data_IF_415437104036
#
_entry.id   IF_415437104036
#
_cell.length_a   1.000
_cell.length_b   1.000
_cell.length_c   1.000
_cell.angle_alpha   90.00
_cell.angle_beta   90.00
_cell.angle_gamma   90.00
#
_symmetry.space_group_name_H-M   'P 1'
#
loop_
_entity.id
_entity.type
_entity.pdbx_description
1 polymer ?
#
# COMPACT_ATOMS: atom_id res chain seq x y z
N UNK A 1 -0.73 -31.18 -7.38
CA UNK A 1 -0.35 -29.33 -7.10
C UNK A 1 -0.37 -28.58 -7.94
N UNK A 2 -1.76 -27.67 -7.74
CA UNK A 2 -1.72 -26.14 -8.79
C UNK A 2 -2.05 -26.47 -10.38
N UNK A 3 -3.29 -26.89 -10.55
CA UNK A 3 -4.15 -26.75 -11.79
C UNK A 3 -4.79 -25.53 -12.18
N UNK A 4 -4.71 -24.37 -11.20
CA UNK A 4 -5.28 -23.02 -11.24
C UNK A 4 -4.35 -22.24 -10.85
N UNK A 5 -3.15 -22.30 -10.91
CA UNK A 5 -1.92 -21.14 -9.80
C UNK A 5 -1.52 -20.48 -11.81
N UNK A 6 -1.91 -20.51 -12.73
CA UNK A 6 -1.67 -19.40 -13.68
C UNK A 6 -3.05 -18.73 -13.62
N UNK A 7 -2.72 -17.39 -13.29
CA UNK A 7 -3.53 -15.98 -13.54
C UNK A 7 -2.96 -15.65 -15.16
N UNK A 8 -4.01 -15.43 -15.63
CA UNK A 8 -4.00 -15.40 -17.16
C UNK A 8 -3.83 -14.02 -17.49
N UNK A 9 -3.84 -13.66 -18.87
CA UNK A 9 -4.08 -12.23 -19.32
C UNK A 9 -4.98 -11.81 -19.39
N UNK A 10 -6.08 -12.74 -19.17
CA UNK A 10 -7.71 -12.40 -19.18
C UNK A 10 -8.15 -12.05 -17.05
N UNK A 11 -7.67 -12.36 -16.59
CA UNK A 11 -7.66 -12.30 -15.18
C UNK A 11 -7.34 -10.22 -14.84
N UNK A 12 -6.04 -9.83 -15.69
CA UNK A 12 -5.20 -8.56 -15.96
C UNK A 12 -6.61 -8.03 -16.24
N UNK A 13 -7.41 -7.82 -17.44
CA UNK A 13 -8.58 -7.89 -17.87
C UNK A 13 -9.53 -7.49 -17.03
N UNK A 14 -10.02 -8.54 -16.41
CA UNK A 14 -10.84 -8.29 -14.78
C UNK A 14 -10.48 -7.67 -14.14
N UNK A 15 -8.98 -7.66 -13.48
CA UNK A 15 -9.19 -6.57 -12.61
C UNK A 15 -8.80 -4.80 -13.25
N UNK A 16 -8.88 -4.73 -14.10
CA UNK A 16 -8.49 -3.29 -15.56
C UNK A 16 -10.23 -2.96 -15.38
N UNK A 17 -10.78 -3.70 -15.59
CA UNK A 17 -12.33 -3.26 -15.71
C UNK A 17 -12.76 -3.20 -14.43
N UNK A 18 -12.42 -3.73 -13.18
CA UNK A 18 -12.69 -3.76 -11.96
C UNK A 18 -12.22 -2.32 -11.06
N UNK A 19 -11.08 -1.97 -12.16
CA UNK A 19 -10.68 -1.11 -11.14
C UNK A 19 -11.07 0.51 -12.31
N UNK A 20 -11.45 0.57 -13.44
CA UNK A 20 -11.85 1.49 -14.29
C UNK A 20 -13.60 1.74 -13.78
N UNK A 21 -14.11 1.38 -12.88
CA UNK A 21 -15.69 1.24 -12.28
C UNK A 21 -15.46 1.52 -10.60
N UNK A 22 -14.39 0.90 -10.03
CA UNK A 22 -13.62 1.81 -8.48
C UNK A 22 -14.23 3.24 -8.25
N UNK A 23 -14.15 4.23 -9.24
CA UNK A 23 -15.11 5.46 -8.77
C UNK A 23 -13.55 6.17 -8.35
N UNK A 24 -13.53 7.34 -8.81
CA UNK A 24 -12.50 8.44 -7.80
C UNK A 24 -13.43 8.20 -6.79
N UNK A 25 -12.79 8.95 -6.00
CA UNK A 25 -13.60 9.99 -4.56
C UNK A 25 -14.18 10.77 -5.08
N UNK A 26 -15.48 10.72 -5.04
CA UNK A 26 -16.35 11.95 -5.70
C UNK A 26 -15.35 13.33 -5.40
N UNK A 27 -15.81 14.43 -6.09
CA UNK A 27 -15.06 15.40 -6.29
C UNK A 27 -16.22 16.48 -5.01
N UNK A 28 -16.24 15.49 -3.87
CA UNK A 28 -17.33 16.64 -3.09
C UNK A 28 -16.66 16.88 -1.88
N UNK A 29 -15.76 17.58 -2.15
CA UNK A 29 -15.60 19.38 -1.10
C UNK A 29 -14.42 20.07 -1.83
N UNK A 30 -14.05 21.09 -2.57
CA UNK A 30 -13.05 21.70 -2.46
C UNK A 30 -13.58 22.81 -1.18
N UNK A 31 -12.81 21.98 -0.55
CA UNK A 31 -12.71 22.97 0.88
C UNK A 31 -11.13 23.01 1.60
N UNK A 32 -10.52 24.31 0.93
CA UNK A 32 -9.41 24.50 1.47
C UNK A 32 -9.76 24.52 2.85
N UNK A 33 -8.89 23.36 3.83
CA UNK A 33 -8.36 23.47 4.92
C UNK A 33 -6.72 22.71 5.24
N UNK A 34 -5.97 23.48 5.22
CA UNK A 34 -4.60 23.06 5.56
C UNK A 34 -4.53 22.00 6.76
N UNK A 35 -4.74 20.80 6.60
CA UNK A 35 -4.84 19.77 7.33
C UNK A 35 -3.92 18.49 6.73
N UNK A 36 -3.05 18.26 6.23
CA UNK A 36 -2.29 16.74 5.61
C UNK A 36 -2.55 15.65 6.44
N UNK A 37 -3.75 15.92 7.35
CA UNK A 37 -4.05 14.56 8.39
C UNK A 37 -5.49 13.95 8.21
N UNK A 38 -6.02 14.74 7.56
CA UNK A 38 -7.81 14.10 7.22
C UNK A 38 -7.53 13.16 5.86
N UNK A 39 -6.81 11.99 6.12
CA UNK A 39 -6.84 10.96 5.52
C UNK A 39 -8.06 10.67 5.00
N UNK A 40 -8.60 10.93 3.77
CA UNK A 40 -9.44 9.85 3.10
C UNK A 40 -10.47 9.08 3.82
N UNK A 41 -11.66 9.82 4.59
CA UNK A 41 -12.62 8.88 5.14
C UNK A 41 -13.56 8.78 4.49
N UNK A 42 -12.88 7.68 3.68
CA UNK A 42 -14.28 6.87 3.33
C UNK A 42 -15.32 6.28 4.32
N UNK A 43 -16.46 6.27 3.93
CA UNK A 43 -17.57 5.57 5.22
C UNK A 43 -17.31 4.64 5.51
N UNK A 44 -16.53 4.50 6.50
CA UNK A 44 -16.31 3.27 6.97
C UNK A 44 -17.42 1.70 6.64
N UNK A 45 -18.56 2.15 6.78
CA UNK A 45 -19.95 1.94 6.75
C UNK A 45 -19.99 1.37 5.10
N UNK A 46 -19.80 1.34 4.55
CA UNK A 46 -19.90 0.84 3.24
C UNK A 46 -19.36 -0.34 2.74
N UNK A 47 -17.92 -0.18 3.13
CA UNK A 47 -16.59 -1.37 2.90
C UNK A 47 -17.43 -2.31 4.11
N UNK A 48 -17.33 -1.99 5.39
CA UNK A 48 -17.63 -2.85 6.42
C UNK A 48 -19.19 -3.38 6.00
N UNK A 49 -20.43 -2.98 5.23
CA UNK A 49 -21.43 -3.51 4.67
C UNK A 49 -20.60 -4.77 3.61
N UNK A 50 -19.66 -3.72 3.11
CA UNK A 50 -19.87 -5.19 1.85
C UNK A 50 -18.63 -6.07 2.48
N UNK A 51 -18.19 -6.18 3.62
CA UNK A 51 -17.42 -6.95 4.28
C UNK A 51 -18.80 -8.33 4.41
N UNK A 52 -19.75 -7.78 5.14
CA UNK A 52 -21.03 -9.33 5.20
C UNK A 52 -21.27 -9.87 3.23
N UNK A 53 -21.07 -11.34 3.48
CA UNK A 53 -21.67 -11.37 2.06
C UNK A 53 -23.62 -11.99 2.41
N UNK A 54 -23.70 -12.22 3.56
CA UNK A 54 -24.86 -11.96 3.79
C UNK A 54 -25.95 -10.74 3.73
N UNK A 55 -25.19 -10.18 3.53
CA UNK A 55 -25.92 -8.54 3.04
C UNK A 55 -26.00 -8.30 1.86
N UNK A 56 -25.56 -8.94 0.76
CA UNK A 56 -25.19 -8.71 -0.56
C UNK A 56 -26.25 -9.87 -1.60
N UNK A 57 -26.41 -11.40 -0.57
CA UNK A 57 -26.68 -12.34 -1.41
C UNK A 57 -27.44 -12.96 -0.44
N UNK A 58 -28.48 -14.18 -0.14
CA UNK A 58 -29.35 -14.90 0.64
C UNK A 58 -28.50 -16.36 0.96
N UNK A 59 -28.92 -17.18 1.94
CA UNK A 59 -28.50 -18.28 1.19
C UNK A 59 -28.83 -19.18 0.19
N UNK A 60 -29.51 -18.90 0.14
CA UNK A 60 -30.46 -19.30 -1.60
C UNK A 60 -29.81 -18.81 -2.64
N UNK A 61 -28.81 -18.35 -2.98
CA UNK A 61 -28.17 -17.39 -3.68
C UNK A 61 -28.76 -15.87 -4.37
N UNK A 62 -30.06 -15.43 -3.99
CA UNK A 62 -30.61 -14.26 -4.28
C UNK A 62 -30.01 -12.49 -4.26
N UNK A 63 -29.87 -12.20 -4.25
CA UNK A 63 -29.10 -10.58 -4.57
C UNK A 63 -30.32 -10.10 -3.88
N UNK A 64 -29.74 -9.54 -2.85
CA UNK A 64 -30.45 -8.42 -1.68
C UNK A 64 -30.26 -7.11 -1.52
N UNK A 65 -29.58 -6.80 -2.74
CA UNK A 65 -29.12 -5.38 -2.63
C UNK A 65 -30.10 -4.45 -2.96
N UNK A 66 -30.66 -2.88 -2.59
CA UNK A 66 -31.13 -1.93 -3.20
C UNK A 66 -31.41 -1.59 -4.65
N UNK A 67 -32.34 -1.10 -5.43
CA UNK A 67 -32.25 -1.47 -6.49
C UNK A 67 -31.25 -0.28 -6.93
N UNK A 68 -30.93 1.54 -6.00
CA UNK A 68 -29.74 1.73 -6.52
C UNK A 68 -28.36 1.23 -6.68
N UNK A 69 -28.05 0.38 -5.43
CA UNK A 69 -27.10 -0.68 -5.63
C UNK A 69 -26.85 -1.25 -6.79
N UNK A 70 -28.29 -1.95 -7.15
CA UNK A 70 -27.86 -2.89 -8.17
C UNK A 70 -27.67 -2.08 -9.76
N UNK A 71 -27.56 -1.20 -9.80
CA UNK A 71 -27.67 -0.05 -10.48
C UNK A 71 -26.20 0.75 -10.51
N UNK A 72 -25.51 1.09 -9.34
CA UNK A 72 -24.05 0.97 -9.47
C UNK A 72 -23.13 0.52 -10.04
N UNK A 73 -22.13 0.90 -10.90
CA UNK A 73 -20.82 -0.51 -11.37
C UNK A 73 -19.86 -0.03 -10.34
N UNK A 74 -20.05 0.81 -9.50
CA UNK A 74 -19.10 1.05 -7.92
C UNK A 74 -19.06 0.28 -7.02
N UNK A 75 -20.62 -0.23 -7.27
CA UNK A 75 -21.25 -0.83 -5.77
C UNK A 75 -20.38 -2.35 -6.16
N UNK A 76 -20.35 -3.41 -7.37
CA UNK A 76 -20.26 -4.22 -7.84
C UNK A 76 -18.53 -4.18 -8.29
N UNK A 77 -17.86 -3.27 -8.35
CA UNK A 77 -16.17 -3.27 -8.59
C UNK A 77 -15.56 -3.35 -7.26
N UNK A 78 -16.48 -2.39 -5.90
CA UNK A 78 -16.16 -2.87 -4.71
C UNK A 78 -16.40 -4.36 -4.20
N UNK A 79 -17.48 -5.12 -4.72
CA UNK A 79 -18.05 -6.61 -4.56
C UNK A 79 -16.82 -7.49 -5.05
N UNK A 80 -16.15 -6.71 -6.61
CA UNK A 80 -15.88 -7.58 -7.35
C UNK A 80 -14.16 -7.49 -6.39
N UNK A 81 -13.95 -6.65 -5.85
CA UNK A 81 -12.63 -6.16 -5.22
C UNK A 81 -12.47 -7.27 -3.80
N UNK A 82 -13.66 -7.14 -3.12
CA UNK A 82 -13.65 -8.17 -2.11
C UNK A 82 -13.49 -10.03 -2.39
N UNK A 83 -14.14 -10.00 -3.81
CA UNK A 83 -13.74 -11.30 -4.23
C UNK A 83 -12.73 -11.75 -4.59
N UNK A 84 -11.65 -11.20 -5.06
CA UNK A 84 -10.25 -10.65 -5.19
C UNK A 84 -9.68 -11.09 -3.99
N UNK A 85 -10.04 -10.26 -3.41
CA UNK A 85 -9.32 -10.18 -1.36
C UNK A 85 -9.64 -11.85 -0.92
N UNK A 86 -10.94 -12.54 -1.17
CA UNK A 86 -11.07 -13.90 -0.65
C UNK A 86 -10.51 -14.88 -1.99
N UNK A 87 -10.17 -14.61 -3.00
CA UNK A 87 -9.13 -15.71 -3.57
C UNK A 87 -7.57 -15.58 -3.07
N UNK A 88 -7.15 -14.28 -3.14
CA UNK A 88 -5.89 -14.01 -2.67
C UNK A 88 -5.35 -14.57 -1.36
N UNK A 89 -5.82 -15.85 -0.63
CA UNK A 89 -5.32 -16.34 0.35
C UNK A 89 -4.10 -16.36 1.05
N UNK A 90 -3.21 -17.17 0.00
CA UNK A 90 -2.19 -17.54 -0.59
C UNK A 90 -1.14 -16.22 -0.79
N UNK A 91 0.07 -16.68 -0.30
CA UNK A 91 0.78 -15.47 -0.93
C UNK A 91 1.53 -15.08 -2.15
N UNK A 92 1.21 -16.20 -3.26
CA UNK A 92 1.04 -16.64 -4.65
C UNK A 92 0.33 -15.53 -5.21
N UNK A 93 -0.91 -16.46 -5.02
CA UNK A 93 -2.43 -15.67 -5.42
C UNK A 93 -1.96 -14.31 -5.04
N UNK A 94 -1.51 -13.57 -3.99
CA UNK A 94 -1.58 -12.40 -3.63
C UNK A 94 -0.63 -11.47 -4.40
N UNK A 95 0.40 -12.01 -4.64
CA UNK A 95 1.47 -11.46 -5.36
C UNK A 95 1.27 -10.96 -6.95
N UNK A 96 0.20 -12.09 -7.31
CA UNK A 96 -0.20 -11.58 -9.06
C UNK A 96 -1.37 -10.99 -8.94
N UNK A 97 -2.01 -11.04 -8.07
CA UNK A 97 -3.05 -10.24 -8.03
C UNK A 97 -2.78 -8.44 -7.60
N UNK A 98 -1.72 -8.27 -6.56
CA UNK A 98 -1.04 -6.95 -6.20
C UNK A 98 -0.08 -6.59 -7.57
N UNK A 99 1.03 -7.51 -8.33
CA UNK A 99 1.37 -7.32 -9.41
C UNK A 99 0.35 -6.55 -10.56
N UNK A 100 -1.10 -7.23 -11.04
CA UNK A 100 -1.48 -6.93 -11.67
C UNK A 100 -2.44 -5.06 -11.01
N UNK A 101 -2.58 -4.75 -9.76
CA UNK A 101 -3.04 -3.74 -9.75
C UNK A 101 -1.85 -2.85 -9.79
N UNK A 102 -0.65 -2.89 -9.65
CA UNK A 102 0.50 -1.95 -9.77
C UNK A 102 0.78 -1.87 -11.23
N UNK A 103 0.72 -2.78 -12.17
CA UNK A 103 0.75 -2.82 -13.40
C UNK A 103 -0.48 -1.64 -13.84
N UNK A 104 -1.10 -1.54 -12.97
CA UNK A 104 -2.77 -0.38 -13.94
C UNK A 104 -2.20 0.62 -13.57
N UNK A 105 -1.79 0.72 -11.95
CA UNK A 105 -1.46 2.19 -11.26
C UNK A 105 -0.40 2.35 -11.67
N UNK A 106 0.71 1.73 -12.45
CA UNK A 106 2.13 2.15 -12.80
C UNK A 106 1.61 2.92 -13.83
N UNK A 107 1.01 2.49 -14.91
CA UNK A 107 0.87 2.64 -16.22
C UNK A 107 -0.17 3.63 -16.55
N UNK A 108 -1.45 3.91 -15.49
CA UNK A 108 -2.34 4.63 -15.17
C UNK A 108 -1.81 6.05 -14.95
N UNK A 109 -0.14 6.13 -13.92
CA UNK A 109 0.03 7.26 -12.69
C UNK A 109 -0.53 7.45 -11.91
N UNK A 110 -1.38 6.33 -11.44
CA UNK A 110 -2.39 6.28 -10.34
C UNK A 110 -2.18 6.17 -8.87
N UNK A 111 -0.79 6.21 -8.39
CA UNK A 111 -0.62 6.42 -7.26
C UNK A 111 -0.42 7.64 -6.25
N UNK A 112 -1.10 8.82 -6.55
CA UNK A 112 -1.05 10.05 -6.09
C UNK A 112 -1.48 9.67 -4.67
N UNK A 113 -1.29 10.38 -3.56
CA UNK A 113 -1.78 10.42 -2.32
C UNK A 113 -3.27 11.15 -2.41
N UNK A 114 -3.41 12.38 -3.08
CA UNK A 114 -4.75 13.01 -2.93
C UNK A 114 -5.70 12.79 -4.19
N UNK A 115 -5.42 11.99 -5.20
CA UNK A 115 -6.12 11.79 -6.40
C UNK A 115 -6.09 10.44 -6.87
N UNK A 116 -5.09 9.65 -6.25
CA UNK A 116 -4.80 8.14 -6.67
C UNK A 116 -5.59 6.87 -6.08
N UNK A 117 -6.26 6.57 -7.28
CA UNK A 117 -7.50 5.17 -7.08
C UNK A 117 -5.68 4.23 -6.42
N UNK A 118 -4.59 4.28 -6.59
CA UNK A 118 -3.79 3.03 -5.85
C UNK A 118 -4.11 3.35 -4.32
N UNK A 119 -3.92 4.19 -3.64
CA UNK A 119 -4.03 3.97 -2.37
C UNK A 119 -5.37 3.58 -1.82
N UNK A 120 -6.85 4.06 -2.67
CA UNK A 120 -7.79 3.42 -1.65
C UNK A 120 -8.19 1.97 -2.10
N UNK A 121 -8.26 1.75 -3.24
CA UNK A 121 -7.88 0.29 -3.38
C UNK A 121 -6.87 -0.41 -2.54
N UNK A 122 -6.00 -0.03 -2.63
CA UNK A 122 -5.07 -0.82 -1.29
C UNK A 122 -5.72 -0.76 0.16
N UNK A 123 -5.99 0.19 0.19
CA UNK A 123 -6.64 0.46 2.14
C UNK A 123 -8.01 -0.30 2.00
N UNK A 124 -8.52 -0.32 0.78
CA UNK A 124 -10.17 -0.90 1.28
C UNK A 124 -9.55 -2.68 1.12
N UNK A 125 -8.87 -3.14 -0.17
CA UNK A 125 -7.90 -4.44 0.24
C UNK A 125 -7.79 -4.79 1.29
N UNK A 126 -6.50 -4.03 1.75
CA UNK A 126 -5.96 -4.95 3.41
C UNK A 126 -7.47 -4.57 4.87
N UNK A 127 -8.28 -4.03 4.53
CA UNK A 127 -9.59 -4.06 5.32
C UNK A 127 -10.40 -5.42 5.09
N UNK A 128 -10.36 -5.37 3.68
CA UNK A 128 -11.36 -6.79 3.19
C UNK A 128 -10.38 -8.00 3.78
N UNK A 129 -9.34 -7.92 3.62
CA UNK A 129 -8.51 -9.22 4.00
C UNK A 129 -8.64 -9.24 5.72
N UNK A 130 -8.01 -8.31 6.26
CA UNK A 130 -8.59 -8.09 7.82
C UNK A 130 -9.37 -9.29 8.38
N UNK A 131 -10.59 -8.38 8.01
CA UNK A 131 -11.87 -8.88 8.44
C UNK A 131 -12.43 -10.05 7.99
N UNK A 132 -11.67 -11.43 6.22
CA UNK A 132 -11.77 -11.94 5.92
C UNK A 132 -10.69 -13.38 7.03
N UNK A 133 -9.76 -12.91 8.17
CA UNK A 133 -8.95 -13.07 8.48
C UNK A 133 -7.61 -14.00 7.85
N UNK A 134 -7.56 -13.12 6.70
CA UNK A 134 -6.26 -13.17 6.06
C UNK A 134 -4.90 -12.61 6.23
N UNK A 135 -3.78 -13.44 5.96
CA UNK A 135 -2.37 -12.35 6.23
C UNK A 135 -2.35 -11.13 5.48
N UNK A 136 -3.03 -10.53 5.68
CA UNK A 136 -2.83 -8.64 4.64
C UNK A 136 -1.31 -8.42 4.51
N UNK A 137 -0.30 -8.80 5.97
CA UNK A 137 0.90 -8.06 5.73
C UNK A 137 1.78 -8.22 4.52
N UNK A 138 1.45 -9.64 3.86
CA UNK A 138 2.00 -9.62 2.89
C UNK A 138 1.95 -8.87 1.94
N UNK A 139 0.76 -7.89 1.73
CA UNK A 139 0.58 -6.69 0.97
C UNK A 139 1.79 -5.91 0.66
N UNK A 140 1.82 -5.46 2.21
CA UNK A 140 3.11 -4.46 2.58
C UNK A 140 4.08 -5.08 1.81
N UNK A 141 4.79 -6.19 2.25
CA UNK A 141 6.24 -6.80 2.14
C UNK A 141 5.98 -6.97 0.12
N UNK A 142 5.07 -7.33 -0.57
CA UNK A 142 5.27 -7.12 -2.20
C UNK A 142 5.20 -5.56 -2.14
N UNK A 143 4.46 -4.67 -1.84
CA UNK A 143 4.53 -3.04 -2.04
C UNK A 143 5.74 -2.63 -2.12
N UNK A 144 6.37 -2.87 -1.22
CA UNK A 144 7.80 -2.04 -0.92
C UNK A 144 8.79 -3.00 -2.23
N UNK A 145 8.68 -3.92 -1.92
CA UNK A 145 9.46 -4.84 -3.35
C UNK A 145 9.41 -4.07 -4.64
N UNK A 146 7.58 -3.34 -4.57
CA UNK A 146 7.39 -2.57 -6.18
C UNK A 146 8.28 -1.34 -6.51
N UNK A 147 8.84 -0.78 -5.36
CA UNK A 147 10.15 0.17 -5.61
C UNK A 147 11.15 -0.26 -6.00
N UNK A 148 11.61 -1.42 -6.43
CA UNK A 148 12.76 -1.70 -7.08
C UNK A 148 11.92 -2.07 -8.43
N UNK A 149 10.87 -1.88 -9.22
CA UNK A 149 10.33 -1.90 -10.23
C UNK A 149 10.50 -1.10 -11.34
N UNK A 150 11.29 -1.53 -12.73
CA UNK A 150 11.78 -0.52 -13.81
C UNK A 150 10.69 0.58 -14.32
N UNK A 151 9.63 0.53 -14.14
CA UNK A 151 8.63 1.52 -14.08
C UNK A 151 8.41 2.63 -13.20
N UNK A 152 8.61 1.82 -11.82
CA UNK A 152 9.22 3.14 -10.63
C UNK A 152 10.34 3.34 -10.50
N UNK A 153 11.04 3.20 -10.82
CA UNK A 153 12.16 3.66 -10.81
C UNK A 153 12.99 4.73 -12.00
N UNK A 154 11.94 4.68 -12.87
CA UNK A 154 12.34 5.54 -13.75
C UNK A 154 11.29 7.28 -13.56
N UNK A 155 10.34 6.94 -12.57
CA UNK A 155 9.43 8.22 -12.26
C UNK A 155 9.81 8.15 -10.55
N UNK A 156 10.28 9.60 -10.17
CA UNK A 156 11.06 9.78 -9.29
C UNK A 156 9.38 10.13 -8.29
N UNK A 157 8.86 10.60 -8.71
CA UNK A 157 7.28 11.58 -8.26
C UNK A 157 6.82 9.62 -7.47
N UNK A 158 6.65 9.21 -8.28
CA UNK A 158 5.87 7.45 -8.45
C UNK A 158 6.86 6.99 -6.90
N UNK A 159 7.87 7.22 -7.02
CA UNK A 159 8.36 6.36 -5.54
C UNK A 159 7.95 6.74 -4.85
N UNK A 160 7.94 8.10 -4.34
CA UNK A 160 7.63 9.13 -3.08
C UNK A 160 6.31 8.58 -2.49
N UNK A 161 5.16 8.45 -3.69
CA UNK A 161 3.87 8.17 -3.64
C UNK A 161 3.19 6.96 -3.46
N UNK A 162 4.44 5.65 -3.54
CA UNK A 162 4.21 4.14 -3.44
C UNK A 162 4.56 4.20 -1.82
N UNK A 163 5.96 4.67 -1.23
CA UNK A 163 6.34 4.63 -0.25
C UNK A 163 5.31 5.61 0.59
N UNK A 164 4.85 6.47 0.57
CA UNK A 164 3.51 6.83 1.05
C UNK A 164 2.09 6.14 1.12
N UNK A 165 2.08 5.45 0.09
CA UNK A 165 0.63 4.57 0.35
C UNK A 165 1.37 3.18 0.93
N UNK A 166 2.22 3.17 1.24
CA UNK A 166 2.82 1.95 2.09
C UNK A 166 2.88 2.79 3.64
N UNK A 167 3.75 3.23 4.12
CA UNK A 167 3.42 3.87 5.54
C UNK A 167 2.16 4.39 5.69
N UNK A 168 0.98 4.55 4.65
CA UNK A 168 -0.72 4.42 5.03
C UNK A 168 -1.10 2.88 5.35
N UNK A 169 -0.62 2.29 4.90
CA UNK A 169 -0.87 0.94 4.97
C UNK A 169 -0.48 0.21 6.26
N UNK A 170 0.68 0.92 7.05
CA UNK A 170 1.38 0.37 7.92
C UNK A 170 0.71 1.11 9.48
N UNK A 171 -0.30 2.55 8.79
CA UNK A 171 -0.61 3.25 10.22
C UNK A 171 -1.62 2.48 10.34
N UNK A 172 -2.25 1.81 9.38
CA UNK A 172 -4.04 1.55 9.36
C UNK A 172 -3.65 0.30 9.94
N UNK A 173 -2.89 -0.37 9.51
CA UNK A 173 -2.67 -2.37 9.85
C UNK A 173 -3.02 -2.50 11.61
N UNK A 174 -3.40 -3.26 12.28
CA UNK A 174 -3.82 -3.71 13.44
C UNK A 174 -2.96 -5.15 13.33
N UNK A 175 -2.05 -5.34 12.38
CA UNK A 175 -0.99 -5.90 12.41
C UNK A 175 -0.36 -6.71 13.49
N UNK A 176 -0.25 -7.89 13.90
CA UNK A 176 0.87 -8.38 14.96
C UNK A 176 1.98 -8.16 13.86
N UNK A 177 3.67 -8.68 14.53
CA UNK A 177 4.61 -8.64 13.72
C UNK A 177 5.04 -9.92 13.58
N UNK A 178 5.05 -9.83 12.35
CA UNK A 178 5.30 -11.10 11.47
C UNK A 178 6.16 -11.49 10.47
N UNK A 179 6.73 -12.35 9.81
CA UNK A 179 8.16 -12.58 8.92
C UNK A 179 8.16 -11.15 8.01
N UNK A 180 6.82 -11.63 7.39
CA UNK A 180 6.41 -10.60 6.22
C UNK A 180 7.18 -9.14 6.37
N UNK A 181 6.44 -8.45 7.91
CA UNK A 181 7.02 -7.15 7.98
C UNK A 181 8.77 -7.19 8.42
N UNK A 182 9.21 -7.92 9.23
CA UNK A 182 10.85 -8.06 9.06
C UNK A 182 10.89 -8.27 7.78
N UNK A 183 10.95 -8.68 6.75
CA UNK A 183 11.25 -8.48 5.55
C UNK A 183 10.79 -6.96 4.37
N UNK A 184 9.63 -6.66 4.95
CA UNK A 184 9.55 -5.21 4.74
C UNK A 184 10.70 -4.39 5.37
N UNK A 185 10.42 -4.21 6.72
CA UNK A 185 11.64 -3.18 7.33
C UNK A 185 12.66 -3.33 6.67
N UNK A 186 13.74 -4.80 6.40
CA UNK A 186 14.91 -5.13 5.55
C UNK A 186 14.90 -4.46 4.05
N UNK A 187 14.07 -4.41 3.35
CA UNK A 187 13.85 -4.06 2.34
C UNK A 187 13.68 -2.50 2.09
N UNK A 188 13.20 -1.99 2.86
CA UNK A 188 12.93 -0.48 3.17
C UNK A 188 14.05 0.37 4.00
N UNK A 189 15.05 -0.84 4.63
CA UNK A 189 16.28 -0.16 5.08
C UNK A 189 17.43 -0.16 3.69
N UNK A 190 17.07 -0.61 2.87
CA UNK A 190 17.91 -1.02 1.86
C UNK A 190 17.48 0.60 0.85
N UNK A 191 15.77 0.76 1.02
CA UNK A 191 15.95 1.62 0.15
C UNK A 191 16.42 3.48 1.03
N UNK A 192 16.42 3.24 1.79
CA UNK A 192 17.22 3.89 3.04
C UNK A 192 18.45 4.54 2.77
N UNK A 193 19.57 3.32 3.11
CA UNK A 193 20.96 3.35 2.75
C UNK A 193 21.23 3.98 1.07
N UNK A 194 20.45 3.40 -0.07
CA UNK A 194 19.85 3.79 -1.59
C UNK A 194 20.06 4.90 -1.52
N UNK A 195 19.10 6.10 -0.60
CA UNK A 195 18.63 7.37 -0.65
C UNK A 195 19.76 8.30 0.00
N UNK A 196 20.46 7.52 1.23
CA UNK A 196 21.84 8.44 1.67
C UNK A 196 22.63 8.87 0.67
N UNK A 197 22.81 7.45 0.04
CA UNK A 197 23.86 7.53 -1.14
C UNK A 197 23.46 8.83 -2.28
N UNK A 198 22.78 8.80 -2.36
CA UNK A 198 22.16 9.37 -3.54
C UNK A 198 21.77 10.89 -2.86
N UNK A 199 21.82 11.61 -1.75
CA UNK A 199 22.22 12.64 -1.30
C UNK A 199 23.92 12.82 -1.23
N UNK A 200 24.66 12.21 -0.80
CA UNK A 200 26.16 11.96 -1.01
C UNK A 200 26.51 12.88 -2.54
N UNK A 201 26.33 12.64 -3.13
CA UNK A 201 26.58 13.16 -4.70
C UNK A 201 25.95 14.47 -5.08
N UNK A 202 24.90 15.33 -3.60
CA UNK A 202 23.98 16.36 -4.12
C UNK A 202 24.82 17.40 -4.89
N UNK A 203 26.32 17.52 -4.19
CA UNK A 203 27.26 18.99 -4.89
C UNK A 203 27.26 19.38 -6.20
N UNK A 204 27.19 18.17 -7.18
CA UNK A 204 26.90 18.35 -8.50
C UNK A 204 25.59 18.23 -9.36
N UNK A 205 24.79 18.10 -8.39
CA UNK A 205 23.35 18.11 -8.80
C UNK A 205 22.23 19.06 -9.35
N UNK A 206 21.71 19.23 -10.26
CA UNK A 206 20.60 20.41 -9.81
C UNK A 206 19.16 20.44 -8.58
N UNK A 207 19.06 21.67 -8.31
CA UNK A 207 18.42 22.00 -7.40
C UNK A 207 17.11 21.05 -7.20
N UNK A 208 16.43 20.78 -8.58
CA UNK A 208 15.49 20.21 -8.32
C UNK A 208 15.70 18.10 -7.78
N UNK A 209 16.86 18.01 -8.16
CA UNK A 209 17.29 16.86 -7.83
C UNK A 209 17.67 16.87 -6.47
N UNK A 210 18.65 17.61 -5.93
CA UNK A 210 18.37 17.51 -4.41
C UNK A 210 17.42 17.98 -3.57
N UNK A 211 16.07 18.75 -4.06
CA UNK A 211 14.54 18.71 -3.39
C UNK A 211 14.39 17.26 -3.25
N UNK A 212 14.18 16.38 -4.29
CA UNK A 212 13.69 14.62 -4.95
C UNK A 212 14.38 14.36 -3.48
N UNK A 213 15.38 13.98 -3.49
CA UNK A 213 16.15 13.06 -2.69
C UNK A 213 16.11 13.28 -0.96
N UNK A 214 15.97 14.77 -0.91
CA UNK A 214 15.71 15.08 0.43
C UNK A 214 14.00 14.72 0.90
N UNK A 215 13.14 14.78 -0.07
CA UNK A 215 11.61 14.31 0.12
C UNK A 215 11.77 12.80 -0.05
N UNK A 216 12.25 12.30 -1.16
CA UNK A 216 12.48 10.92 -1.00
C UNK A 216 12.99 10.34 0.54
N UNK A 217 13.81 10.61 0.93
CA UNK A 217 14.95 10.26 2.43
C UNK A 217 13.44 10.31 3.62
N UNK A 218 13.06 11.49 2.99
CA UNK A 218 12.11 11.45 4.48
C UNK A 218 11.16 10.59 4.65
N UNK A 219 10.28 10.59 3.05
CA UNK A 219 8.85 9.74 2.94
C UNK A 219 9.53 8.04 3.33
N UNK A 220 10.98 7.73 2.77
CA UNK A 220 11.62 6.39 3.60
C UNK A 220 11.64 6.33 5.12
N UNK A 221 12.39 7.28 5.69
CA UNK A 221 12.50 7.08 6.91
C UNK A 221 10.91 7.43 8.37
N UNK A 222 10.31 8.29 7.55
CA UNK A 222 8.81 8.05 7.82
C UNK A 222 8.28 6.66 7.73
N UNK A 223 8.31 5.87 6.60
CA UNK A 223 8.27 4.75 6.45
C UNK A 223 8.79 3.35 7.36
N UNK A 224 9.84 4.19 7.71
CA UNK A 224 10.85 3.05 8.64
C UNK A 224 10.25 2.93 9.73
N UNK A 225 9.83 4.34 10.50
CA UNK A 225 9.82 4.64 11.78
C UNK A 225 8.12 4.14 11.75
N UNK A 226 6.99 3.97 10.68
CA UNK A 226 5.80 3.28 11.10
C UNK A 226 6.13 1.83 10.80
N UNK A 227 7.23 1.42 10.26
CA UNK A 227 7.24 -0.47 10.24
C UNK A 227 8.19 -1.12 11.53
N UNK A 228 8.90 -0.17 11.98
CA UNK A 228 9.45 -0.30 13.33
C UNK A 228 8.73 -0.40 14.43
N UNK A 229 7.77 0.43 14.52
CA UNK A 229 6.96 0.46 15.75
C UNK A 229 5.91 -1.04 15.50
N UNK A 230 6.01 -1.74 14.10
CA UNK A 230 4.82 -3.22 13.97
C UNK A 230 5.82 -4.06 14.50
N UNK A 231 7.12 -3.63 14.20
CA UNK A 231 8.36 -4.68 14.26
C UNK A 231 8.85 -5.25 15.97
N UNK A 232 9.03 -4.41 16.81
CA UNK A 232 9.73 -4.08 17.48
C UNK A 232 8.77 -5.21 18.75
N UNK A 233 7.20 -5.19 18.80
CA UNK A 233 6.28 -5.68 19.54
C UNK A 233 6.94 -7.52 19.00
N UNK A 234 7.69 -7.85 18.54
CA UNK A 234 8.17 -9.03 18.90
C UNK A 234 9.72 -8.82 19.57
N UNK A 235 9.79 -8.27 20.21
CA UNK A 235 11.29 -8.51 21.05
C UNK A 235 11.07 -7.07 22.08
N UNK A 236 10.49 -8.12 23.59
CA UNK A 236 11.00 -7.98 24.93
C UNK A 236 11.32 -9.20 25.21
N UNK A 237 12.16 -9.31 26.02
CA UNK A 237 13.90 -8.23 25.62
C UNK A 237 14.77 -10.01 25.15
N UNK A 238 15.39 -9.66 24.34
CA UNK A 238 16.53 -10.22 23.18
C UNK A 238 17.48 -9.91 22.26
N UNK A 239 17.49 -7.95 22.13
CA UNK A 239 18.82 -7.98 21.54
C UNK A 239 18.97 -7.05 22.25
N UNK A 240 20.49 -7.14 22.47
CA UNK A 240 21.12 -6.44 23.61
C UNK A 240 21.54 -5.12 22.58
N UNK A 241 21.34 -3.98 23.20
CA UNK A 241 22.18 -2.91 23.44
C UNK A 241 23.56 -2.22 22.18
N UNK A 242 23.66 -3.07 21.20
CA UNK A 242 24.40 -3.07 20.26
C UNK A 242 24.46 -2.14 18.90
N UNK A 243 23.07 -2.18 18.41
CA UNK A 243 22.37 -1.91 16.93
C UNK A 243 21.97 -0.33 17.60
N UNK A 244 21.78 0.46 19.03
CA UNK A 244 20.78 1.42 19.25
C UNK A 244 22.43 2.29 19.80
N UNK A 245 23.63 1.14 19.84
CA UNK A 245 24.90 2.30 19.34
C UNK A 245 25.40 2.87 17.96
N UNK A 246 24.41 2.42 17.30
CA UNK A 246 24.89 2.71 15.27
C UNK A 246 24.18 4.00 15.44
N UNK A 247 22.73 4.13 16.01
CA UNK A 247 22.23 5.20 15.57
C UNK A 247 22.54 6.52 16.08
N UNK A 248 23.11 6.12 17.38
CA UNK A 248 23.09 7.28 18.24
C UNK A 248 24.91 8.23 17.63
N UNK A 249 25.06 6.96 16.88
CA UNK A 249 27.00 7.80 16.55
C UNK A 249 27.27 8.64 15.30
N UNK A 250 25.92 8.27 14.47
CA UNK A 250 26.06 9.50 13.44
C UNK A 250 25.66 10.71 13.60
N UNK A 251 26.76 11.73 14.57
CA UNK A 251 26.53 13.00 14.59
C UNK A 251 27.60 13.61 13.69
N UNK A 252 27.19 14.34 12.84
CA UNK A 252 28.13 14.69 11.56
C UNK A 252 29.48 15.89 12.63
N UNK A 253 30.73 15.09 12.27
CA UNK A 253 31.72 15.81 12.17
C UNK A 253 32.14 16.58 11.49
N UNK A 254 31.72 17.88 11.74
CA UNK A 254 32.16 19.00 11.23
C UNK A 254 32.30 20.16 12.23
N UNK A 255 33.42 20.56 12.75
CA UNK A 255 33.52 21.88 13.11
C UNK A 255 34.84 21.52 14.13
N UNK A 256 35.64 21.41 13.46
CA UNK A 256 37.28 22.27 13.85
C UNK A 256 38.58 21.72 13.40
#
# INVERSE_FOLDING_TARGET
MGEFSNISAEFDNVISVVLDNYGDVESTSRQDTQDATALVTHPREHITRMCSWRMIVTEKGEIIVSLEDAQNPQFWSRVCLRNIAKLAKEATTMRHVLESFFRYFDNGNLWSPKLGLGLSVLLDMQLMMENLGHNSHFMLAILIKHLDHKNVLKNPAMQIDIVNAATSLVQRTDAQPSVAIIGALSDMMRHLRKSIHCSLDDANLGAEIVQWNQKNQASVDACLVELSKKGELSQQPRFQEEDLLVFTNLKPQSLR
#
